data_IF_094582421391
#
_entry.id   IF_094582421391
#
_cell.length_a   1.000
_cell.length_b   1.000
_cell.length_c   1.000
_cell.angle_alpha   90.00
_cell.angle_beta   90.00
_cell.angle_gamma   90.00
#
_symmetry.space_group_name_H-M   'P 1'
#
loop_
_entity.id
_entity.type
_entity.pdbx_description
1 polymer ?
#
# COMPACT_ATOMS: atom_id res chain seq x y z
N UNK A 1 11.44 -25.58 -15.57
CA UNK A 1 10.98 -24.19 -16.20
C UNK A 1 10.68 -24.04 -15.30
N UNK A 2 10.81 -22.93 -14.24
CA UNK A 2 10.47 -21.67 -13.39
C UNK A 2 9.32 -20.89 -13.48
N UNK A 3 8.16 -21.30 -12.91
CA UNK A 3 6.70 -20.43 -12.93
C UNK A 3 7.17 -18.86 -12.34
N UNK A 4 7.58 -17.89 -13.39
CA UNK A 4 7.91 -15.97 -13.14
C UNK A 4 6.40 -16.02 -12.34
N UNK A 5 6.62 -16.09 -10.95
CA UNK A 5 5.31 -15.70 -10.43
C UNK A 5 5.46 -14.19 -10.75
N UNK A 6 4.58 -13.54 -11.53
CA UNK A 6 4.56 -12.08 -11.93
C UNK A 6 3.98 -11.12 -10.60
N UNK A 7 4.73 -10.65 -9.57
CA UNK A 7 4.32 -10.14 -8.80
C UNK A 7 4.67 -8.66 -8.42
N UNK A 8 3.34 -7.83 -7.82
CA UNK A 8 3.90 -6.24 -7.55
C UNK A 8 4.58 -6.03 -6.63
N UNK A 9 5.51 -5.49 -5.78
CA UNK A 9 5.96 -4.44 -5.26
C UNK A 9 4.89 -3.08 -4.64
N UNK A 10 4.57 -3.11 -3.78
CA UNK A 10 3.93 -2.08 -3.19
C UNK A 10 4.94 -1.59 -2.11
N UNK A 11 5.36 -0.03 -2.18
CA UNK A 11 6.28 0.68 -1.56
C UNK A 11 5.29 1.20 -1.13
N UNK A 12 5.00 1.08 0.41
CA UNK A 12 4.61 2.85 0.95
C UNK A 12 5.41 3.13 2.23
N UNK A 13 5.21 4.54 2.55
CA UNK A 13 5.79 5.17 3.54
C UNK A 13 5.28 5.39 4.72
N UNK A 14 3.95 4.80 4.68
CA UNK A 14 2.99 4.85 5.87
C UNK A 14 2.40 3.37 6.35
N UNK A 15 3.20 3.43 8.10
CA UNK A 15 2.35 2.49 8.39
C UNK A 15 0.48 2.22 8.54
N UNK A 16 0.09 2.98 8.29
CA UNK A 16 -1.77 3.28 8.72
C UNK A 16 -1.88 2.85 7.22
N UNK A 17 -1.36 3.12 6.34
CA UNK A 17 -1.60 3.17 4.88
C UNK A 17 -1.71 1.42 4.40
N UNK A 18 -0.41 0.64 5.25
CA UNK A 18 -0.07 -0.72 4.53
C UNK A 18 -1.09 -1.45 5.40
N UNK A 19 -1.93 -0.96 6.75
CA UNK A 19 -2.52 -1.66 7.44
C UNK A 19 -3.53 -1.71 6.46
N UNK A 20 -4.42 -0.29 6.40
CA UNK A 20 -5.54 -0.04 5.48
C UNK A 20 -5.72 -1.29 4.09
N UNK A 21 -4.72 -1.12 3.89
CA UNK A 21 -4.58 -2.03 2.37
C UNK A 21 -4.86 -3.46 2.99
N UNK A 22 -3.80 -3.94 3.77
CA UNK A 22 -4.05 -5.66 4.02
C UNK A 22 -5.24 -5.75 4.76
N UNK A 23 -6.29 -5.24 5.37
CA UNK A 23 -7.34 -5.60 6.01
C UNK A 23 -8.22 -5.23 5.12
N UNK A 24 -8.21 -3.72 4.14
CA UNK A 24 -9.08 -3.94 3.36
C UNK A 24 -10.46 -3.19 4.08
N UNK A 25 -9.87 -2.68 5.13
CA UNK A 25 -11.06 -1.84 5.80
C UNK A 25 -10.27 -0.76 6.44
N UNK A 26 -11.67 0.68 5.89
CA UNK A 26 -11.33 1.82 6.43
C UNK A 26 -12.20 2.79 6.77
N UNK A 27 -12.13 3.42 7.23
CA UNK A 27 -13.49 4.93 8.06
C UNK A 27 -13.51 5.70 7.14
N UNK A 28 -12.05 5.94 6.46
CA UNK A 28 -13.10 6.70 5.44
C UNK A 28 -13.57 6.81 4.12
N UNK A 29 -14.69 7.32 4.68
CA UNK A 29 -15.67 7.76 3.45
C UNK A 29 -15.10 8.06 1.93
N UNK A 30 -14.19 8.81 1.98
CA UNK A 30 -13.78 9.19 0.97
C UNK A 30 -12.32 8.02 0.27
N UNK A 31 -11.73 7.36 1.45
CA UNK A 31 -10.87 6.22 0.83
C UNK A 31 -11.48 5.17 0.46
N UNK A 32 -12.25 4.79 0.83
CA UNK A 32 -13.24 3.90 0.72
C UNK A 32 -13.05 2.66 -0.92
N UNK A 33 -13.38 4.15 -1.37
CA UNK A 33 -13.31 3.06 -2.97
C UNK A 33 -11.97 3.02 -3.33
N UNK A 34 -11.11 3.92 -2.96
CA UNK A 34 -9.66 3.49 -3.15
C UNK A 34 -8.83 2.03 -2.50
N UNK A 35 -9.29 1.79 -1.40
CA UNK A 35 -9.12 0.70 -0.44
C UNK A 35 -9.42 -0.36 -0.93
N UNK A 36 -11.20 0.05 -1.49
CA UNK A 36 -11.25 -1.20 -2.10
C UNK A 36 -11.23 -1.65 -3.22
N UNK A 37 -10.80 -0.46 -4.52
CA UNK A 37 -10.01 -1.04 -5.34
C UNK A 37 -8.35 -2.29 -5.59
N UNK A 38 -7.65 -1.54 -4.60
CA UNK A 38 -6.32 -2.20 -4.20
C UNK A 38 -6.07 -3.48 -3.31
N UNK A 39 -7.22 -3.14 -2.31
CA UNK A 39 -7.40 -4.94 -2.31
C UNK A 39 -7.87 -5.67 -3.10
N UNK A 40 -9.03 -5.55 -3.80
CA UNK A 40 -9.24 -6.34 -5.21
C UNK A 40 -8.31 -6.58 -6.11
N UNK A 41 -7.44 -5.54 -6.31
CA UNK A 41 -6.30 -6.20 -7.51
C UNK A 41 -5.31 -6.67 -6.44
N UNK A 42 -5.05 -6.86 -5.15
CA UNK A 42 -4.08 -7.57 -4.34
C UNK A 42 -4.57 -8.86 -3.79
N UNK A 43 -6.15 -9.49 -4.30
CA UNK A 43 -7.10 -10.82 -3.94
C UNK A 43 -6.85 -11.24 -5.28
N UNK A 44 -6.50 -10.34 -6.53
CA UNK A 44 -6.25 -11.28 -7.85
C UNK A 44 -5.36 -12.28 -8.08
N UNK A 45 -4.90 -13.08 -7.08
CA UNK A 45 -3.26 -13.73 -6.64
C UNK A 45 -2.41 -13.43 -7.60
N UNK A 46 -2.49 -11.77 -7.60
CA UNK A 46 -1.06 -10.97 -7.67
C UNK A 46 -0.45 -11.09 -6.07
N UNK A 47 0.81 -12.03 -6.22
CA UNK A 47 1.76 -11.44 -4.68
C UNK A 47 2.58 -10.53 -4.66
N UNK A 48 1.12 -9.72 -3.89
CA UNK A 48 1.95 -8.48 -3.83
C UNK A 48 2.47 -8.01 -2.17
N UNK A 49 4.17 -8.27 -2.62
CA UNK A 49 4.66 -7.64 -1.33
C UNK A 49 4.81 -5.82 -0.70
N UNK A 50 4.38 -5.83 0.20
CA UNK A 50 4.09 -4.56 0.74
C UNK A 50 5.95 -4.44 1.72
N UNK A 51 6.41 -3.36 0.99
CA UNK A 51 7.31 -2.75 1.75
C UNK A 51 7.17 -1.39 2.25
N UNK A 52 7.75 -1.37 3.44
CA UNK A 52 7.61 -0.23 4.44
C UNK A 52 9.15 0.60 3.93
N UNK A 53 9.16 1.68 3.75
CA UNK A 53 10.21 2.55 3.00
C UNK A 53 10.36 3.49 4.66
N UNK A 54 11.00 3.38 5.05
CA UNK A 54 12.01 4.38 6.07
C UNK A 54 12.58 5.72 5.11
N UNK A 55 11.86 6.80 5.13
CA UNK A 55 12.45 7.96 4.63
C UNK A 55 13.47 8.60 5.42
N UNK A 56 14.50 8.22 5.45
CA UNK A 56 15.67 9.15 6.60
C UNK A 56 15.33 10.18 7.01
N UNK A 57 14.37 11.11 6.55
CA UNK A 57 14.66 12.69 5.74
C UNK A 57 13.83 13.04 4.93
N UNK A 58 12.13 13.31 5.89
CA UNK A 58 11.01 14.49 5.47
C UNK A 58 11.67 15.40 6.57
N UNK A 59 12.89 16.52 5.54
CA UNK A 59 12.60 18.01 6.16
C UNK A 59 11.08 18.72 5.96
N UNK A 60 10.30 18.70 7.10
CA UNK A 60 8.95 19.28 6.74
C UNK A 60 9.78 20.83 6.84
N UNK A 61 9.99 21.52 5.54
CA UNK A 61 9.95 22.57 5.08
C UNK A 61 8.88 23.65 5.36
N UNK A 62 7.96 23.56 6.75
CA UNK A 62 7.17 25.09 7.77
C UNK A 62 7.82 26.17 7.22
N UNK A 63 7.32 26.85 6.40
CA UNK A 63 7.53 27.92 6.46
C UNK A 63 6.43 28.76 7.28
N UNK A 64 7.25 29.63 8.08
CA UNK A 64 7.30 30.87 9.50
C UNK A 64 7.49 32.30 8.55
#
# INVERSE_FOLDING_TARGET
MGLAKKGVELNVDSVSVVKVIKEGETNSAMGYSLVKEIHRLVSLEWEAMFGLIEHDGVECSGME
#
